data_IF_910464335587
#
_entry.id   IF_910464335587
#
_cell.length_a   1.000
_cell.length_b   1.000
_cell.length_c   1.000
_cell.angle_alpha   90.00
_cell.angle_beta   90.00
_cell.angle_gamma   90.00
#
_symmetry.space_group_name_H-M   'P 1'
#
loop_
_entity.id
_entity.type
_entity.pdbx_description
1 polymer ?
#
# COMPACT_ATOMS: atom_id res chain seq x y z
N UNK A 1 -0.55 23.50 31.93
CA UNK A 1 -0.15 23.41 31.16
C UNK A 1 -0.97 22.45 29.75
N UNK A 2 -2.07 23.71 29.03
CA UNK A 2 -2.82 22.83 27.85
C UNK A 2 -2.44 21.77 26.98
N UNK A 3 -2.92 20.70 27.32
CA UNK A 3 -3.12 19.74 26.54
C UNK A 3 -3.85 19.99 24.60
N UNK A 4 -2.97 20.65 23.54
CA UNK A 4 -3.81 21.10 22.53
C UNK A 4 -3.95 20.19 22.08
N UNK A 5 -4.83 19.36 21.49
CA UNK A 5 -6.01 18.54 21.02
C UNK A 5 -5.36 18.79 19.54
N UNK A 6 -4.75 18.61 18.81
CA UNK A 6 -5.00 18.68 17.00
C UNK A 6 -5.77 17.34 16.54
N UNK A 7 -6.91 17.69 16.49
CA UNK A 7 -7.68 16.94 15.49
C UNK A 7 -6.94 16.04 14.50
N UNK A 8 -6.40 14.53 14.49
CA UNK A 8 -6.47 13.51 13.40
C UNK A 8 -7.65 12.80 13.08
N UNK A 9 -8.19 13.59 11.63
CA UNK A 9 -9.09 12.78 11.11
C UNK A 9 -8.29 11.72 10.55
N UNK A 10 -8.64 10.05 10.94
CA UNK A 10 -8.55 9.25 9.95
C UNK A 10 -10.12 8.60 9.17
N UNK A 11 -9.69 8.91 7.81
CA UNK A 11 -10.57 8.18 7.44
C UNK A 11 -10.39 6.69 6.94
N UNK A 12 -11.38 5.74 7.62
CA UNK A 12 -11.40 4.52 7.02
C UNK A 12 -12.40 4.48 5.58
N UNK A 13 -11.75 3.75 4.87
CA UNK A 13 -12.71 3.68 3.89
C UNK A 13 -13.43 2.40 3.84
N UNK A 14 -14.42 1.21 4.03
CA UNK A 14 -15.00 0.24 4.08
C UNK A 14 -15.95 0.40 2.61
N UNK A 15 -15.51 -0.32 1.81
CA UNK A 15 -16.30 -0.51 0.65
C UNK A 15 -17.25 -1.24 1.06
N UNK A 16 -18.53 -1.00 0.86
CA UNK A 16 -19.54 -1.62 0.54
C UNK A 16 -20.24 -1.25 -0.84
N UNK A 17 -20.15 -2.83 -1.42
CA UNK A 17 -20.76 -2.83 -2.46
C UNK A 17 -22.37 -2.99 -2.17
N UNK A 18 -23.48 -2.20 -3.02
CA UNK A 18 -24.32 -2.40 -3.10
C UNK A 18 -24.89 -3.40 -4.38
N UNK A 19 -25.24 -4.23 -4.40
CA UNK A 19 -25.89 -4.96 -6.16
C UNK A 19 -27.22 -4.79 -5.64
N UNK A 20 -28.19 -4.05 -6.85
CA UNK A 20 -29.59 -3.97 -6.81
C UNK A 20 -29.66 -5.18 -7.94
N UNK A 21 -30.45 -6.36 -7.53
CA UNK A 21 -30.84 -6.91 -8.48
C UNK A 21 -32.19 -6.86 -9.11
N UNK A 22 -32.01 -6.84 -10.54
CA UNK A 22 -33.27 -7.21 -10.59
C UNK A 22 -32.82 -7.73 -12.81
N UNK A 23 -33.21 -8.71 -12.90
CA UNK A 23 -33.19 -9.27 -14.36
C UNK A 23 -34.51 -10.28 -14.67
N UNK A 24 -35.23 -9.88 -15.62
CA UNK A 24 -36.19 -10.38 -15.86
C UNK A 24 -35.32 -10.95 -17.15
N UNK A 25 -36.05 -12.56 -17.02
CA UNK A 25 -35.06 -13.46 -17.97
C UNK A 25 -35.34 -14.09 -19.46
N UNK A 26 -34.38 -14.06 -19.91
CA UNK A 26 -34.75 -14.65 -21.34
C UNK A 26 -33.23 -15.68 -21.55
N UNK A 27 -34.06 -17.10 -21.60
CA UNK A 27 -33.04 -17.99 -21.99
C UNK A 27 -32.80 -18.49 -23.02
N UNK A 28 -31.69 -17.96 -22.83
CA UNK A 28 -30.32 -18.87 -24.02
C UNK A 28 -29.17 -18.31 -23.73
N UNK A 29 -27.91 -19.11 -23.65
CA UNK A 29 -27.00 -19.26 -23.40
C UNK A 29 -26.22 -19.87 -22.11
N UNK A 30 -26.23 -21.36 -21.40
CA UNK A 30 -25.19 -21.85 -20.55
C UNK A 30 -23.95 -20.74 -20.37
N UNK A 31 -23.98 -19.33 -20.17
CA UNK A 31 -22.85 -18.88 -19.49
C UNK A 31 -22.70 -19.63 -18.23
N UNK A 32 -21.47 -20.43 -18.49
CA UNK A 32 -20.54 -21.03 -17.30
C UNK A 32 -20.10 -19.74 -16.42
N UNK A 33 -21.30 -19.21 -15.46
CA UNK A 33 -21.15 -18.16 -15.10
C UNK A 33 -20.20 -18.45 -13.43
N UNK A 34 -19.11 -18.81 -13.61
CA UNK A 34 -18.37 -19.07 -12.34
C UNK A 34 -18.30 -17.81 -11.88
N UNK A 35 -18.83 -17.97 -10.50
CA UNK A 35 -18.73 -16.34 -9.44
C UNK A 35 -17.39 -15.75 -9.35
N UNK A 36 -17.32 -14.19 -9.72
CA UNK A 36 -16.32 -13.96 -9.75
C UNK A 36 -14.90 -14.03 -8.44
N UNK A 37 -15.85 -14.26 -7.18
CA UNK A 37 -15.38 -14.73 -6.10
C UNK A 37 -14.82 -15.68 -5.82
N UNK A 38 -14.51 -16.59 -6.92
CA UNK A 38 -14.45 -18.33 -6.71
C UNK A 38 -13.04 -17.81 -7.61
N UNK A 39 -11.83 -16.69 -7.74
CA UNK A 39 -11.03 -16.79 -8.60
C UNK A 39 -10.38 -15.85 -8.21
N UNK A 40 -8.89 -15.31 -7.80
CA UNK A 40 -8.29 -13.96 -7.77
C UNK A 40 -7.84 -13.59 -8.99
N UNK A 41 -8.55 -12.29 -9.07
CA UNK A 41 -7.99 -11.28 -10.01
C UNK A 41 -6.62 -11.84 -10.06
N UNK A 42 -5.88 -11.59 -11.28
CA UNK A 42 -4.00 -11.06 -11.58
C UNK A 42 -3.90 -9.93 -11.10
N UNK A 43 -2.47 -9.73 -10.19
CA UNK A 43 -2.09 -8.98 -9.72
C UNK A 43 -2.02 -8.08 -10.47
N UNK A 44 -2.31 -6.82 -10.34
CA UNK A 44 -2.06 -5.27 -11.43
C UNK A 44 -1.20 -5.15 -11.94
N UNK A 45 -0.08 -4.46 -13.06
CA UNK A 45 0.77 -3.82 -12.85
C UNK A 45 1.22 -2.51 -12.25
N UNK A 46 1.94 -2.01 -12.00
CA UNK A 46 2.15 -0.59 -11.54
C UNK A 46 2.57 0.00 -12.94
N UNK A 47 1.94 1.25 -13.11
CA UNK A 47 1.81 2.11 -13.98
C UNK A 47 2.95 2.25 -14.62
N UNK A 48 3.60 2.74 -16.05
CA UNK A 48 4.72 3.00 -17.21
C UNK A 48 4.41 4.05 -17.22
N UNK A 49 5.49 5.09 -17.30
CA UNK A 49 7.12 4.60 -16.85
C UNK A 49 7.06 4.71 -15.30
N UNK A 50 7.74 3.55 -14.79
CA UNK A 50 7.96 3.28 -12.94
C UNK A 50 9.79 2.92 -12.99
N UNK A 51 10.47 3.77 -12.37
CA UNK A 51 11.64 3.79 -12.09
C UNK A 51 11.55 3.26 -10.74
N UNK A 52 11.55 1.83 -10.10
CA UNK A 52 12.07 1.01 -9.38
C UNK A 52 13.06 1.07 -8.86
N UNK A 53 13.81 1.23 -7.62
CA UNK A 53 15.41 2.10 -7.00
C UNK A 53 15.02 0.88 -5.67
N UNK A 54 16.57 0.92 -5.73
CA UNK A 54 17.12 -0.08 -4.06
C UNK A 54 17.58 0.83 -3.61
N UNK A 55 16.76 0.95 -1.95
CA UNK A 55 17.93 1.40 -1.11
C UNK A 55 18.51 0.72 0.25
N UNK A 56 19.41 0.82 0.40
CA UNK A 56 19.96 -0.38 1.73
C UNK A 56 19.34 0.64 2.80
N UNK A 57 18.40 -0.18 3.85
CA UNK A 57 17.96 0.13 4.74
C UNK A 57 18.40 -0.71 5.60
N UNK A 58 18.69 -0.17 6.69
CA UNK A 58 19.03 -1.19 8.14
C UNK A 58 19.91 -2.50 7.24
N UNK A 59 19.60 -3.47 7.99
CA UNK A 59 20.48 -4.68 7.27
C UNK A 59 19.96 -5.17 5.96
N UNK A 60 19.08 -4.98 5.05
CA UNK A 60 18.20 -5.21 3.79
C UNK A 60 18.20 -4.29 2.35
N UNK A 61 18.34 -4.60 1.95
CA UNK A 61 17.98 -3.50 0.36
C UNK A 61 16.44 -3.83 0.11
N UNK A 62 16.07 -2.24 0.30
CA UNK A 62 14.52 -2.42 -0.07
C UNK A 62 13.90 -1.82 -1.13
N UNK A 63 13.67 -2.82 -1.87
CA UNK A 63 12.96 -1.94 -3.11
C UNK A 63 11.74 -0.48 -2.92
N UNK A 64 11.65 -0.02 -3.84
CA UNK A 64 10.45 1.40 -3.98
C UNK A 64 10.84 1.93 -5.17
N UNK A 65 8.97 2.29 -5.58
CA UNK A 65 9.31 3.07 -6.75
C UNK A 65 8.63 4.44 -6.17
N UNK A 66 8.14 5.71 -7.01
CA UNK A 66 7.64 7.13 -6.44
C UNK A 66 7.13 7.72 -7.88
N UNK A 67 5.78 7.78 -7.63
CA UNK A 67 4.93 8.35 -8.86
C UNK A 67 4.60 9.88 -8.41
N UNK A 68 3.92 10.72 -9.26
CA UNK A 68 3.35 11.78 -9.08
C UNK A 68 4.48 13.40 -8.40
N UNK A 69 3.96 13.93 -8.90
CA UNK A 69 4.63 15.15 -8.42
C UNK A 69 5.44 15.04 -7.45
N UNK A 70 7.07 15.99 -7.63
CA UNK A 70 8.22 15.93 -6.47
C UNK A 70 7.11 16.28 -5.38
N UNK A 71 6.62 17.51 -5.31
CA UNK A 71 6.22 18.37 -4.30
C UNK A 71 4.76 18.04 -3.82
N UNK A 72 3.88 16.94 -4.76
CA UNK A 72 2.65 16.88 -3.80
C UNK A 72 2.71 16.29 -2.59
N UNK A 73 1.29 16.24 -1.92
CA UNK A 73 1.27 15.36 -0.79
C UNK A 73 1.91 14.03 -1.19
N UNK A 74 2.45 13.32 0.12
CA UNK A 74 2.98 12.34 0.27
C UNK A 74 2.01 11.18 0.72
N UNK A 75 1.64 9.96 -0.14
CA UNK A 75 1.38 8.71 0.34
C UNK A 75 2.38 7.96 0.14
N UNK A 76 2.16 6.90 1.50
CA UNK A 76 3.02 5.64 1.38
C UNK A 76 1.84 4.46 1.42
N UNK A 77 2.18 3.60 0.40
CA UNK A 77 1.50 2.61 0.26
C UNK A 77 2.37 1.16 0.96
N UNK A 78 1.24 0.49 1.54
CA UNK A 78 1.73 -0.57 2.23
C UNK A 78 1.28 -2.01 2.13
N UNK A 79 2.06 -2.82 1.44
CA UNK A 79 0.93 -4.01 0.81
C UNK A 79 0.88 -5.23 1.83
N UNK A 80 0.12 -5.84 1.76
CA UNK A 80 -0.19 -7.08 2.91
C UNK A 80 0.98 -8.23 2.91
N UNK A 81 0.64 -9.10 3.38
CA UNK A 81 2.33 -10.13 4.14
C UNK A 81 1.79 -11.20 2.45
N UNK A 82 3.04 -11.67 1.94
CA UNK A 82 3.38 -12.71 1.36
C UNK A 82 2.89 -11.86 -0.55
N UNK A 83 2.94 -10.07 -0.48
CA UNK A 83 2.67 -9.36 -1.30
C UNK A 83 3.59 -8.91 -1.98
N UNK A 84 3.27 -7.54 -2.75
CA UNK A 84 4.32 -6.80 -3.22
C UNK A 84 3.40 -5.26 -3.55
N UNK A 85 4.07 -4.34 -4.27
CA UNK A 85 3.57 -3.38 -4.08
C UNK A 85 2.80 -3.47 -5.57
N UNK A 86 2.89 -4.19 -6.06
CA UNK A 86 2.12 -3.80 -7.51
C UNK A 86 0.38 -3.88 -7.29
N UNK A 87 0.27 -4.76 -6.43
CA UNK A 87 -1.06 -4.62 -5.92
C UNK A 87 -1.65 -2.90 -5.56
N UNK A 88 -0.98 -2.39 -5.31
CA UNK A 88 -1.60 -0.47 -6.01
C UNK A 88 -1.57 -0.22 -6.91
N UNK A 89 -1.24 -0.68 -8.23
CA UNK A 89 -1.31 -0.52 -9.66
C UNK A 89 -2.51 0.56 -9.76
N UNK A 90 -3.46 -0.18 -9.57
CA UNK A 90 -5.10 0.55 -9.53
C UNK A 90 -5.12 1.82 -9.54
N UNK A 91 -4.80 1.88 -7.60
CA UNK A 91 -4.87 2.81 -7.20
C UNK A 91 -3.98 3.80 -7.22
N UNK A 92 -2.64 3.63 -7.87
CA UNK A 92 -1.80 4.51 -8.35
C UNK A 92 -1.66 5.39 -9.60
N UNK A 93 -2.90 4.52 -10.65
CA UNK A 93 -3.55 4.84 -11.64
C UNK A 93 -4.27 6.07 -11.10
N UNK A 94 -5.42 5.93 -10.56
CA UNK A 94 -5.82 7.45 -10.16
C UNK A 94 -5.25 8.46 -9.21
N UNK A 95 -4.25 8.11 -8.33
CA UNK A 95 -4.38 9.23 -7.07
C UNK A 95 -2.41 9.95 -7.69
N UNK A 96 -1.92 9.18 -8.89
CA UNK A 96 -0.17 9.46 -8.95
C UNK A 96 -0.31 10.85 -9.67
N UNK A 97 -1.57 11.28 -10.42
CA UNK A 97 -1.55 12.85 -11.00
C UNK A 97 -1.50 14.33 -9.51
N UNK A 98 -1.95 13.51 -8.85
CA UNK A 98 -2.25 14.58 -7.47
C UNK A 98 -1.09 14.40 -6.44
N UNK A 99 -1.32 13.15 -6.02
CA UNK A 99 -0.07 12.60 -5.02
C UNK A 99 1.24 12.47 -5.32
N UNK A 100 2.08 12.67 -4.30
CA UNK A 100 3.22 11.71 -4.40
C UNK A 100 3.16 10.43 -4.06
N UNK A 101 2.71 9.76 -4.27
CA UNK A 101 3.17 7.98 -4.08
C UNK A 101 3.91 7.34 -4.09
N UNK A 102 4.43 6.96 -2.83
CA UNK A 102 5.62 6.08 -2.58
C UNK A 102 5.04 4.75 -2.35
N UNK A 103 5.82 3.99 -2.83
CA UNK A 103 5.46 2.31 -2.67
C UNK A 103 6.32 1.39 -2.59
N UNK A 104 6.28 0.94 -1.45
CA UNK A 104 7.45 -0.25 -0.89
C UNK A 104 7.41 -1.62 -0.61
N UNK A 105 8.25 -2.46 -1.65
CA UNK A 105 8.08 -3.80 -1.10
C UNK A 105 8.62 -4.01 0.01
N UNK A 106 7.96 -4.60 1.16
CA UNK A 106 7.83 -4.87 2.56
C UNK A 106 9.13 -5.81 2.82
N UNK A 107 10.33 -5.86 3.66
CA UNK A 107 10.95 -6.74 4.16
C UNK A 107 10.37 -8.13 3.72
N UNK A 108 12.06 -8.90 3.10
CA UNK A 108 11.78 -10.42 2.68
C UNK A 108 10.58 -10.78 1.38
N UNK A 109 9.75 -9.83 1.34
CA UNK A 109 8.68 -9.67 0.08
C UNK A 109 8.98 -9.01 -0.83
N UNK A 110 8.28 -9.26 -2.13
CA UNK A 110 8.30 -8.91 -3.35
C UNK A 110 10.12 -8.87 -3.81
N UNK A 111 10.10 -7.79 -4.12
CA UNK A 111 11.57 -7.64 -4.70
C UNK A 111 12.71 -7.24 -3.50
N UNK A 112 12.52 -6.69 -2.60
CA UNK A 112 13.20 -6.57 -1.14
C UNK A 112 13.44 -7.44 -0.57
N UNK A 113 14.86 -7.68 -0.21
CA UNK A 113 15.53 -8.72 -0.02
C UNK A 113 15.36 -9.17 1.34
N UNK A 114 15.65 -10.22 2.20
CA UNK A 114 15.61 -10.46 3.85
C UNK A 114 16.99 -10.82 4.19
N UNK A 115 16.83 -11.00 5.49
CA UNK A 115 17.98 -11.23 6.19
C UNK A 115 17.99 -12.54 7.54
N UNK A 116 18.79 -12.98 8.19
CA UNK A 116 18.57 -13.68 8.86
C UNK A 116 17.77 -13.23 10.33
N UNK A 117 17.78 -11.74 10.26
CA UNK A 117 16.69 -11.48 11.16
C UNK A 117 14.99 -11.92 11.72
N UNK A 118 14.46 -12.11 12.81
CA UNK A 118 12.65 -12.10 12.76
C UNK A 118 12.07 -11.10 12.48
N UNK A 119 11.28 -11.42 11.81
CA UNK A 119 10.83 -11.02 10.97
C UNK A 119 9.78 -10.29 12.22
N UNK A 120 9.51 -9.08 12.48
CA UNK A 120 8.55 -8.47 13.29
C UNK A 120 7.89 -7.08 12.65
N UNK A 121 6.56 -6.94 13.52
CA UNK A 121 6.22 -5.45 13.26
C UNK A 121 7.26 -4.64 13.30
N UNK A 122 7.80 -4.06 14.57
CA UNK A 122 8.34 -3.66 14.95
C UNK A 122 9.96 -3.11 13.90
N UNK A 123 10.50 -4.52 13.44
CA UNK A 123 11.47 -4.35 12.58
C UNK A 123 11.04 -3.58 11.08
N UNK A 124 9.60 -4.14 10.70
CA UNK A 124 9.74 -3.87 9.31
C UNK A 124 8.86 -2.50 9.01
N UNK A 125 8.17 -1.76 10.91
CA UNK A 125 8.05 -0.30 10.92
C UNK A 125 9.34 0.03 10.97
N UNK A 126 10.25 -0.19 11.18
CA UNK A 126 11.88 0.41 11.79
C UNK A 126 12.62 0.52 9.84
N UNK A 127 11.97 -0.52 9.24
CA UNK A 127 12.35 -0.57 8.15
C UNK A 127 11.90 0.75 6.78
N UNK A 128 10.55 0.81 7.13
CA UNK A 128 9.45 2.53 6.78
C UNK A 128 10.22 3.40 7.26
N UNK A 129 10.52 3.41 8.73
CA UNK A 129 10.96 5.01 9.45
C UNK A 129 12.11 5.39 8.35
N UNK A 130 13.30 4.36 8.36
CA UNK A 130 14.44 4.59 8.01
C UNK A 130 14.67 4.84 6.28
N UNK A 131 13.86 3.99 5.34
CA UNK A 131 13.07 4.85 4.06
C UNK A 131 12.57 6.00 4.19
N UNK A 132 11.84 6.26 4.69
CA UNK A 132 11.12 8.06 4.68
C UNK A 132 12.46 8.85 5.41
N UNK A 133 13.02 8.45 6.34
CA UNK A 133 14.25 9.00 6.15
C UNK A 133 15.17 9.35 5.16
N UNK A 134 15.43 7.68 3.96
CA UNK A 134 16.62 8.41 3.30
C UNK A 134 15.78 9.31 2.14
N UNK A 135 14.32 9.20 2.19
CA UNK A 135 13.72 9.68 1.31
C UNK A 135 13.40 11.14 1.78
N UNK A 136 13.77 11.67 2.20
CA UNK A 136 13.98 12.87 3.06
C UNK A 136 12.01 13.44 3.58
N UNK A 137 11.03 12.32 3.59
CA UNK A 137 10.09 12.23 3.79
C UNK A 137 9.98 12.74 5.14
N UNK A 138 9.08 13.80 5.86
CA UNK A 138 8.98 13.56 7.37
C UNK A 138 7.46 13.59 7.51
N UNK A 139 6.59 13.55 6.79
CA UNK A 139 5.44 13.17 6.84
C UNK A 139 4.51 13.16 5.81
N UNK A 140 3.51 11.72 6.06
CA UNK A 140 2.69 10.96 5.08
C UNK A 140 1.38 11.05 5.87
N UNK A 141 0.66 10.48 4.23
CA UNK A 141 -0.74 9.84 4.67
C UNK A 141 -0.35 8.20 4.02
N UNK A 142 -1.47 7.37 4.96
CA UNK A 142 -0.35 6.16 4.51
C UNK A 142 -1.73 5.11 4.34
N UNK A 143 -1.56 4.51 3.16
CA UNK A 143 -2.57 3.41 2.73
C UNK A 143 -1.93 1.93 3.29
N UNK A 144 -2.75 0.74 4.02
CA UNK A 144 -2.14 -0.33 4.55
C UNK A 144 -3.19 -1.15 4.37
N UNK A 145 -2.91 -2.60 4.20
CA UNK A 145 -3.83 -3.51 4.03
C UNK A 145 -2.83 -5.00 4.76
N UNK A 146 -3.93 -5.34 5.85
CA UNK A 146 -3.11 -6.81 6.43
C UNK A 146 -1.80 -6.19 6.97
N UNK A 147 -0.83 -7.22 6.71
CA UNK A 147 0.49 -6.45 7.40
C UNK A 147 0.79 -5.15 7.37
N UNK A 148 0.28 -4.38 6.09
CA UNK A 148 1.12 -3.33 5.93
C UNK A 148 -0.24 -1.96 6.74
N UNK A 149 -1.32 -3.00 6.99
CA UNK A 149 -1.86 -2.27 8.02
C UNK A 149 -1.20 -2.10 9.47
N UNK A 150 -1.36 -3.53 9.83
CA UNK A 150 0.12 -3.67 11.34
C UNK A 150 1.04 -2.46 11.16
N UNK A 151 1.37 -2.65 10.04
CA UNK A 151 2.83 -1.40 10.30
C UNK A 151 2.16 -0.39 10.31
N UNK A 152 1.52 0.26 9.65
CA UNK A 152 0.91 1.38 9.57
C UNK A 152 0.32 2.12 11.04
N UNK A 153 -0.41 0.98 11.36
CA UNK A 153 -0.78 1.29 13.26
C UNK A 153 0.31 1.42 13.77
N UNK A 154 1.46 0.59 13.82
CA UNK A 154 2.24 0.70 15.14
C UNK A 154 3.15 2.18 14.56
N UNK A 155 3.23 2.48 12.78
CA UNK A 155 4.37 3.50 12.66
C UNK A 155 3.06 4.59 13.29
N UNK A 156 2.09 4.73 13.63
CA UNK A 156 0.88 6.05 13.70
C UNK A 156 0.83 5.66 15.59
N UNK A 157 1.28 4.36 16.03
CA UNK A 157 1.68 4.91 17.92
C UNK A 157 2.31 5.46 18.12
N UNK A 158 3.88 5.05 17.40
CA UNK A 158 5.33 5.14 18.16
C UNK A 158 5.93 6.43 16.91
N UNK A 159 5.26 7.12 15.92
CA UNK A 159 6.10 8.24 15.21
C UNK A 159 4.84 9.02 14.76
N UNK A 160 4.34 9.64 15.26
CA UNK A 160 2.86 10.20 15.13
C UNK A 160 3.57 11.69 14.25
#
# INVERSE_FOLDING_TARGET
MQRNNKNTTYLFVFALFHFLSSIKGDNSTVVNSEYPWLRLPPTPQLPYPHHGQYAQINDISIWYTIYGPKHGAPILFLHGGLANSNYWGLQIQQLQNTYKCILMDSRAQGRSSSSSANITYDLMTSDVVSLLNYLGVSKIHLVGWSDGANIGLNLAMHHP
#
